data_IF_742280613853
#
_entry.id   IF_742280613853
#
_cell.length_a   1.000
_cell.length_b   1.000
_cell.length_c   1.000
_cell.angle_alpha   90.00
_cell.angle_beta   90.00
_cell.angle_gamma   90.00
#
_symmetry.space_group_name_H-M   'P 1'
#
loop_
_entity.id
_entity.type
_entity.pdbx_description
1 polymer ?
#
# COMPACT_ATOMS: atom_id res chain seq x y z
N UNK A 1 12.55 10.95 -1.49
CA UNK A 1 11.68 11.14 -0.35
C UNK A 1 10.97 9.75 0.17
N UNK A 2 10.36 9.27 -0.79
CA UNK A 2 9.75 7.97 -0.55
C UNK A 2 10.14 6.85 -0.95
N UNK A 3 10.69 6.92 -1.70
CA UNK A 3 12.00 5.73 -2.48
C UNK A 3 12.72 4.91 -1.81
N UNK A 4 13.07 5.88 -0.58
CA UNK A 4 14.14 4.93 0.20
C UNK A 4 12.68 4.11 1.25
N UNK A 5 11.49 4.44 1.60
CA UNK A 5 10.48 3.97 2.27
C UNK A 5 9.81 2.48 1.43
N UNK A 6 9.77 2.65 0.12
CA UNK A 6 9.71 1.60 -0.70
C UNK A 6 10.01 0.18 -0.21
N UNK A 7 11.22 0.15 0.11
CA UNK A 7 11.77 -1.49 0.39
C UNK A 7 11.87 -1.83 1.86
N UNK A 8 11.01 -0.47 2.65
CA UNK A 8 10.84 -0.85 4.16
C UNK A 8 9.70 -1.95 4.00
N UNK A 9 9.93 -2.78 4.87
CA UNK A 9 9.13 -4.05 5.19
C UNK A 9 7.77 -3.49 6.17
N UNK A 10 7.70 -2.32 6.69
CA UNK A 10 6.94 -1.57 7.34
C UNK A 10 6.28 -0.19 6.93
N UNK A 11 6.38 0.12 5.50
CA UNK A 11 5.96 1.13 4.54
C UNK A 11 4.87 0.02 3.91
N UNK A 12 3.57 0.66 4.23
CA UNK A 12 2.49 0.50 3.18
C UNK A 12 2.35 1.52 2.20
N UNK A 13 2.55 2.19 1.90
CA UNK A 13 2.80 3.24 0.87
C UNK A 13 0.88 4.14 0.92
N UNK A 14 0.56 4.44 -0.01
CA UNK A 14 -1.06 4.83 0.45
C UNK A 14 -2.21 4.18 0.67
N UNK A 15 -2.15 2.46 1.57
CA UNK A 15 -2.93 2.17 1.79
C UNK A 15 -4.12 2.90 2.63
N UNK A 16 -5.28 2.34 1.98
CA UNK A 16 -6.56 2.99 3.07
C UNK A 16 -6.56 2.94 4.34
N UNK A 17 -7.16 3.85 5.33
CA UNK A 17 -7.24 3.85 6.49
C UNK A 17 -8.09 2.83 6.75
N UNK A 18 -9.04 2.11 6.03
CA UNK A 18 -10.09 0.94 6.41
C UNK A 18 -9.35 -0.05 5.98
N UNK A 19 -8.36 -0.07 5.47
CA UNK A 19 -7.28 -1.73 5.55
C UNK A 19 -6.22 -1.50 7.09
N UNK A 20 -5.80 -0.34 7.08
CA UNK A 20 -4.94 -0.02 8.37
C UNK A 20 -5.51 -0.07 9.10
N UNK A 21 -6.44 -0.22 9.62
CA UNK A 21 -7.40 -0.45 10.77
C UNK A 21 -7.10 -1.69 11.39
N UNK A 22 -7.23 -2.32 10.55
CA UNK A 22 -7.66 -3.94 10.81
C UNK A 22 -6.41 -4.79 11.01
N UNK A 23 -5.09 -3.96 10.54
CA UNK A 23 -4.03 -4.55 10.90
C UNK A 23 -2.92 -3.94 12.00
N UNK A 24 -3.39 -2.72 12.28
CA UNK A 24 -2.51 -1.36 13.47
C UNK A 24 -3.51 -2.00 14.87
N UNK A 25 -3.93 -3.05 15.45
CA UNK A 25 -4.54 -3.56 16.32
C UNK A 25 -4.67 -3.32 17.69
N UNK A 26 -3.15 -3.63 18.26
CA UNK A 26 -2.64 -3.87 19.40
C UNK A 26 -1.74 -2.86 19.52
N UNK A 27 -1.97 -1.77 21.18
CA UNK A 27 -1.18 -0.57 21.49
C UNK A 27 0.62 -0.55 20.94
N UNK A 28 0.85 0.16 20.85
CA UNK A 28 1.89 0.25 19.99
C UNK A 28 2.41 -0.65 19.26
N UNK A 29 1.69 -1.54 18.24
CA UNK A 29 1.20 -1.43 16.64
C UNK A 29 1.52 -0.27 15.97
N UNK A 30 2.74 0.09 14.70
CA UNK A 30 2.88 0.55 14.48
C UNK A 30 3.35 0.69 12.94
N UNK A 31 3.17 1.52 11.27
CA UNK A 31 3.82 1.35 10.05
C UNK A 31 3.92 2.84 9.90
N UNK A 32 4.50 2.84 8.91
CA UNK A 32 4.82 4.08 7.82
C UNK A 32 3.87 4.18 6.77
N UNK A 33 3.15 5.02 6.61
CA UNK A 33 2.64 5.74 5.15
C UNK A 33 2.38 6.66 4.17
N UNK A 34 1.94 7.25 3.25
CA UNK A 34 1.63 8.11 2.71
C UNK A 34 0.38 8.89 3.24
N UNK A 35 0.28 10.02 3.62
CA UNK A 35 -0.67 11.34 3.37
C UNK A 35 -0.61 11.18 1.98
N UNK A 36 -2.18 11.47 1.87
CA UNK A 36 -2.44 12.28 0.89
C UNK A 36 -2.25 14.09 0.66
N UNK A 37 -1.39 14.36 -0.66
CA UNK A 37 -1.50 15.87 -0.66
C UNK A 37 -2.91 16.74 -0.69
N UNK A 38 -2.21 17.67 0.78
CA UNK A 38 -3.37 18.85 1.08
C UNK A 38 -2.85 20.35 1.12
N UNK A 39 -3.69 21.36 -0.05
CA UNK A 39 -3.25 22.08 0.12
C UNK A 39 -1.98 22.52 -0.82
N UNK A 40 -2.02 21.68 -1.63
CA UNK A 40 -0.31 22.21 -2.52
C UNK A 40 0.81 21.36 -2.11
N UNK A 41 0.48 20.83 -0.96
CA UNK A 41 1.94 20.22 -0.49
C UNK A 41 1.96 18.85 -1.10
N UNK A 42 3.41 18.32 -1.59
CA UNK A 42 3.44 16.84 -2.11
C UNK A 42 3.34 15.95 -1.13
N UNK A 43 3.23 14.73 -1.39
CA UNK A 43 2.84 13.69 -0.25
C UNK A 43 3.46 13.58 0.80
N UNK A 44 3.07 13.10 2.16
CA UNK A 44 4.04 13.36 3.08
C UNK A 44 3.78 12.31 3.72
N UNK A 45 5.16 11.46 4.33
CA UNK A 45 5.25 10.41 5.13
C UNK A 45 4.63 11.12 6.55
N UNK A 46 4.12 9.58 6.83
CA UNK A 46 3.67 9.73 8.20
C UNK A 46 3.32 8.15 9.27
N UNK A 47 3.79 8.40 10.43
CA UNK A 47 4.16 7.65 11.21
C UNK A 47 3.00 6.81 11.45
N UNK A 48 1.88 5.84 11.25
CA UNK A 48 0.70 5.59 12.29
C UNK A 48 0.95 4.80 13.24
N UNK A 49 0.35 5.14 14.31
CA UNK A 49 0.17 4.15 15.62
C UNK A 49 -0.86 3.71 16.35
N UNK A 50 -1.08 2.46 16.98
CA UNK A 50 -2.01 2.02 18.27
C UNK A 50 -1.92 2.85 19.52
N UNK A 51 -2.63 3.71 20.01
CA UNK A 51 -2.77 3.88 21.29
C UNK A 51 -3.94 3.14 22.21
N UNK A 52 -4.20 3.34 23.04
CA UNK A 52 -5.01 2.60 24.05
C UNK A 52 -5.94 2.56 23.55
N UNK A 53 -6.80 3.88 23.04
CA UNK A 53 -7.94 3.97 22.61
C UNK A 53 -8.19 4.57 21.15
N UNK A 54 -7.39 4.47 20.56
CA UNK A 54 -7.56 4.96 19.46
C UNK A 54 -6.19 4.96 18.28
N UNK A 55 -6.21 4.77 17.04
CA UNK A 55 -5.05 5.01 16.18
C UNK A 55 -5.25 6.64 16.25
N UNK A 56 -3.53 6.77 15.93
CA UNK A 56 -2.94 8.39 15.55
C UNK A 56 -1.89 8.26 14.88
N UNK A 57 -1.91 9.65 13.80
CA UNK A 57 -1.30 9.83 12.88
C UNK A 57 -0.41 10.98 13.42
N UNK A 58 1.61 10.21 13.11
CA UNK A 58 2.08 11.30 13.06
C UNK A 58 3.00 12.10 11.92
N UNK A 59 2.21 12.96 11.45
CA UNK A 59 3.08 13.33 10.44
C UNK A 59 4.79 13.69 10.69
N UNK A 60 5.61 13.62 9.62
CA UNK A 60 6.85 12.98 9.79
C UNK A 60 7.16 14.12 8.51
N UNK A 61 7.65 15.80 9.71
CA UNK A 61 7.92 16.76 9.41
C UNK A 61 9.74 16.58 8.81
N UNK A 62 9.83 17.75 7.48
CA UNK A 62 11.13 18.56 7.20
C UNK A 62 11.89 19.44 7.96
N UNK A 63 12.06 19.49 8.77
CA UNK A 63 13.48 20.47 9.12
C UNK A 63 14.73 21.08 8.68
N UNK A 64 15.10 22.30 8.06
CA UNK A 64 16.92 22.30 7.94
C UNK A 64 17.25 23.20 8.99
N UNK A 65 18.07 22.38 9.04
CA UNK A 65 19.64 22.75 10.36
C UNK A 65 20.40 23.34 8.99
N UNK A 66 20.96 24.77 9.16
CA UNK A 66 22.07 25.08 8.21
C UNK A 66 21.56 24.45 6.64
N UNK A 67 22.75 23.91 6.46
CA UNK A 67 22.39 23.42 4.48
C UNK A 67 21.96 21.76 4.75
N UNK A 68 22.19 21.08 6.22
CA UNK A 68 21.49 19.69 6.02
C UNK A 68 20.05 19.82 6.63
N UNK A 69 19.08 18.83 5.55
CA UNK A 69 17.55 18.50 5.18
C UNK A 69 17.37 17.30 6.95
N UNK A 70 16.60 17.60 7.62
CA UNK A 70 16.74 16.89 8.65
C UNK A 70 15.25 16.18 9.04
N UNK A 71 14.88 15.16 9.31
CA UNK A 71 13.02 14.55 9.85
C UNK A 71 13.16 14.36 11.09
N UNK A 72 11.75 15.27 11.62
CA UNK A 72 11.53 14.75 12.72
C UNK A 72 9.86 14.47 12.81
N UNK A 73 9.32 13.68 13.74
CA UNK A 73 8.00 13.61 14.45
C UNK A 73 7.40 14.08 15.76
N UNK A 74 8.25 14.22 16.54
CA UNK A 74 7.86 14.93 17.96
C UNK A 74 8.35 16.65 17.69
N UNK A 75 9.08 17.14 16.69
CA UNK A 75 9.84 18.22 16.94
C UNK A 75 10.70 18.82 17.56
N UNK A 76 11.66 17.79 18.68
CA UNK A 76 12.53 17.44 19.12
C UNK A 76 13.76 16.95 18.68
N UNK A 77 13.38 15.78 18.27
CA UNK A 77 14.59 14.44 17.80
C UNK A 77 14.28 14.72 16.20
N UNK A 78 15.66 14.50 16.23
CA UNK A 78 16.21 14.66 14.53
C UNK A 78 16.80 13.37 14.03
N UNK A 79 16.79 12.99 12.60
CA UNK A 79 17.36 12.29 11.96
C UNK A 79 17.88 12.54 10.87
N UNK A 80 18.57 11.69 10.32
CA UNK A 80 19.11 12.22 8.86
C UNK A 80 17.81 11.62 7.67
N UNK A 81 17.17 10.68 7.73
CA UNK A 81 16.42 9.79 7.01
C UNK A 81 15.03 10.10 7.46
N UNK A 82 13.68 9.75 7.22
CA UNK A 82 12.39 9.23 7.51
C UNK A 82 12.61 7.95 8.35
N UNK A 83 13.00 6.77 7.79
CA UNK A 83 13.50 5.42 8.64
C UNK A 83 14.05 5.82 9.85
N UNK A 84 15.19 6.56 9.65
CA UNK A 84 16.20 6.87 10.74
C UNK A 84 15.48 7.43 11.82
N UNK A 85 14.80 8.58 11.99
CA UNK A 85 14.05 8.97 12.98
C UNK A 85 13.20 8.12 13.28
N UNK A 86 11.89 7.33 13.11
CA UNK A 86 11.12 6.35 13.11
C UNK A 86 12.17 4.92 14.13
N UNK A 87 13.45 4.45 13.17
CA UNK A 87 14.43 3.61 14.14
C UNK A 87 14.11 3.83 15.24
N UNK A 88 14.77 5.49 15.41
CA UNK A 88 15.76 5.82 16.82
C UNK A 88 14.41 5.94 17.75
N UNK A 89 13.07 6.67 17.41
CA UNK A 89 11.61 6.14 18.33
C UNK A 89 11.34 4.89 18.75
N UNK A 90 11.79 4.11 18.33
CA UNK A 90 11.66 2.15 17.97
C UNK A 90 12.59 1.81 19.03
N UNK A 91 13.88 1.90 18.69
CA UNK A 91 15.04 1.40 19.64
C UNK A 91 14.82 2.18 20.95
N UNK A 92 15.15 3.27 20.93
CA UNK A 92 15.15 3.97 22.27
C UNK A 92 14.23 4.38 23.12
N UNK A 93 12.77 3.95 22.52
CA UNK A 93 12.03 4.10 23.41
C UNK A 93 11.04 5.28 23.52
N UNK A 94 11.64 6.01 22.68
CA UNK A 94 11.38 7.46 22.79
C UNK A 94 9.79 8.07 22.86
N UNK A 95 8.82 8.33 24.00
CA UNK A 95 7.47 8.34 23.82
C UNK A 95 7.02 9.43 22.91
N UNK A 96 6.29 9.59 22.06
CA UNK A 96 5.44 10.59 20.79
C UNK A 96 4.65 11.46 21.79
N UNK A 97 3.90 12.08 21.09
CA UNK A 97 2.72 12.90 22.25
C UNK A 97 1.70 11.65 22.22
N UNK A 98 0.58 12.22 23.84
CA UNK A 98 -0.51 11.45 23.98
C UNK A 98 0.30 9.89 24.17
N UNK A 99 1.37 10.01 24.88
CA UNK A 99 2.11 8.87 25.05
C UNK A 99 2.60 7.43 24.44
N UNK A 100 2.23 7.52 23.51
CA UNK A 100 2.44 7.07 21.80
C UNK A 100 4.19 6.32 22.10
N UNK A 101 4.30 4.93 22.06
CA UNK A 101 5.37 4.56 22.11
C UNK A 101 5.26 2.97 20.76
N UNK A 102 6.86 2.96 19.95
CA UNK A 102 6.60 2.24 19.23
C UNK A 102 7.19 1.16 19.97
N UNK A 103 6.25 -0.09 19.59
CA UNK A 103 6.69 -1.45 19.76
C UNK A 103 6.95 -2.53 18.98
N UNK A 104 5.48 -2.58 17.79
CA UNK A 104 5.83 -3.75 16.77
C UNK A 104 5.86 -3.17 15.72
N UNK A 105 6.34 -2.89 14.49
CA UNK A 105 6.52 -2.71 13.56
C UNK A 105 5.51 -3.69 12.94
N UNK A 106 4.49 -3.13 12.02
CA UNK A 106 3.61 -3.97 11.59
C UNK A 106 4.43 -4.26 9.50
N UNK A 107 4.37 -5.14 9.22
CA UNK A 107 4.98 -5.55 8.18
C UNK A 107 3.95 -5.20 7.20
N UNK A 108 4.09 -5.17 5.37
CA UNK A 108 3.77 -5.15 4.32
C UNK A 108 2.93 -7.13 4.43
N UNK A 109 1.42 -6.38 4.37
CA UNK A 109 0.96 -8.25 3.68
C UNK A 109 1.32 -8.86 2.86
N UNK A 110 1.18 -9.90 2.46
CA UNK A 110 1.77 -11.12 1.63
C UNK A 110 0.88 -10.01 0.30
N UNK A 111 0.13 -9.99 0.39
CA UNK A 111 -1.04 -9.55 -1.10
C UNK A 111 -1.03 -8.11 -1.54
N UNK A 112 0.17 -7.50 -0.50
CA UNK A 112 0.79 -6.11 -1.51
C UNK A 112 2.11 -6.23 -1.96
N UNK A 113 1.72 -5.99 -3.17
CA UNK A 113 2.95 -6.82 -4.34
C UNK A 113 3.48 -5.53 -4.15
N UNK A 114 5.21 -5.54 -4.73
CA UNK A 114 5.96 -4.59 -5.94
C UNK A 114 5.98 -5.13 -7.27
N UNK A 115 5.55 -3.96 -8.07
CA UNK A 115 5.83 -4.30 -9.19
C UNK A 115 7.05 -4.48 -9.76
N UNK A 116 7.62 -4.82 -9.56
CA UNK A 116 9.08 -5.28 -10.54
C UNK A 116 8.56 -7.05 -10.20
N UNK A 117 7.85 -7.09 -9.56
CA UNK A 117 7.34 -8.80 -9.22
C UNK A 117 6.45 -8.61 -10.51
N UNK A 118 5.56 -8.12 -11.50
CA UNK A 118 4.67 -8.00 -12.32
C UNK A 118 5.31 -7.89 -13.68
N UNK A 119 5.21 -8.83 -14.87
CA UNK A 119 5.69 -8.04 -16.34
C UNK A 119 3.70 -8.57 -16.88
N UNK A 120 3.28 -7.19 -17.63
CA UNK A 120 2.54 -7.14 -18.64
C UNK A 120 2.50 -7.43 -19.63
N UNK A 121 1.80 -8.33 -20.59
CA UNK A 121 2.32 -9.05 -21.86
C UNK A 121 1.17 -8.79 -23.06
N UNK A 122 -0.20 -8.95 -23.00
CA UNK A 122 -1.27 -9.05 -23.86
C UNK A 122 -2.05 -8.66 -23.56
N UNK A 123 -2.87 -7.36 -23.53
CA UNK A 123 -3.94 -6.87 -23.22
C UNK A 123 -5.04 -7.51 -23.72
N UNK A 124 -5.97 -8.26 -22.61
CA UNK A 124 -7.27 -8.80 -22.86
C UNK A 124 -7.88 -8.20 -23.15
N UNK A 125 -8.54 -6.99 -22.53
CA UNK A 125 -9.32 -5.97 -22.94
C UNK A 125 -9.48 -4.84 -21.75
N UNK A 126 -10.16 -3.83 -22.28
CA UNK A 126 -10.53 -2.44 -21.76
C UNK A 126 -12.24 -2.22 -20.93
N UNK A 127 -12.26 -2.08 -19.88
CA UNK A 127 -13.75 -1.81 -19.81
C UNK A 127 -13.74 -0.12 -18.73
N UNK A 128 -14.75 0.30 -18.40
CA UNK A 128 -14.86 1.41 -17.31
C UNK A 128 -13.71 1.86 -16.65
N UNK A 129 -13.23 0.43 -15.70
CA UNK A 129 -12.79 0.89 -14.63
C UNK A 129 -11.09 0.45 -14.99
N UNK A 130 -10.64 0.24 -16.04
CA UNK A 130 -9.39 0.09 -16.67
C UNK A 130 -8.90 -0.85 -17.69
N UNK A 131 -7.83 -1.70 -18.04
CA UNK A 131 -7.18 -2.27 -18.74
C UNK A 131 -7.56 -3.68 -18.35
N UNK A 132 -7.26 -4.76 -19.09
CA UNK A 132 -6.79 -6.24 -18.47
C UNK A 132 -5.84 -7.23 -19.00
N UNK A 133 -4.78 -7.27 -18.60
CA UNK A 133 -3.57 -7.70 -19.71
C UNK A 133 -3.45 -9.20 -19.05
N UNK A 134 -3.13 -10.15 -19.76
CA UNK A 134 -2.36 -11.33 -19.23
C UNK A 134 -0.84 -10.83 -19.20
N UNK A 135 -0.66 -11.40 -17.87
CA UNK A 135 0.76 -11.39 -17.54
C UNK A 135 1.63 -12.49 -16.80
N UNK A 136 2.34 -12.05 -16.25
CA UNK A 136 2.73 -13.03 -14.97
C UNK A 136 3.40 -12.30 -13.44
N UNK A 137 3.46 -13.36 -12.65
CA UNK A 137 3.58 -12.53 -11.65
C UNK A 137 4.68 -13.97 -10.81
N UNK A 138 5.81 -13.18 -10.46
CA UNK A 138 6.95 -13.53 -10.07
C UNK A 138 6.64 -13.85 -8.15
N UNK A 139 6.28 -14.96 -7.84
CA UNK A 139 6.02 -15.47 -6.04
C UNK A 139 7.14 -15.91 -5.84
N UNK A 140 8.07 -15.78 -6.59
CA UNK A 140 10.04 -16.48 -5.86
C UNK A 140 10.73 -16.52 -7.20
N UNK A 141 11.80 -16.61 -6.76
CA UNK A 141 13.40 -16.76 -7.29
C UNK A 141 12.69 -17.75 -8.62
N UNK A 142 12.25 -19.03 -8.12
CA UNK A 142 12.33 -20.00 -9.13
C UNK A 142 11.08 -20.04 -9.14
N UNK A 143 9.54 -19.40 -8.99
CA UNK A 143 8.22 -19.10 -9.04
C UNK A 143 7.85 -18.52 -9.81
N UNK A 144 7.14 -18.25 -11.17
CA UNK A 144 6.03 -17.11 -11.80
C UNK A 144 5.31 -18.09 -12.45
N UNK A 145 3.98 -17.10 -12.36
CA UNK A 145 2.67 -17.85 -12.34
C UNK A 145 2.15 -16.94 -13.68
N UNK A 146 1.69 -17.74 -14.11
CA UNK A 146 0.86 -16.69 -15.48
C UNK A 146 -0.50 -16.09 -14.46
N UNK A 147 -0.82 -14.67 -15.07
CA UNK A 147 -2.19 -13.30 -14.14
C UNK A 147 -2.77 -13.39 -15.07
N UNK A 148 -3.61 -12.69 -14.83
CA UNK A 148 -4.71 -11.59 -15.47
C UNK A 148 -4.42 -10.16 -14.16
N UNK A 149 -4.08 -9.27 -14.90
CA UNK A 149 -3.78 -8.04 -14.50
C UNK A 149 -4.87 -7.01 -14.55
N UNK A 150 -5.25 -6.26 -14.09
CA UNK A 150 -6.27 -5.38 -14.10
C UNK A 150 -5.75 -4.31 -13.83
N UNK A 151 -5.36 -3.39 -14.71
CA UNK A 151 -4.57 -2.38 -14.28
C UNK A 151 -5.70 -0.66 -14.34
N UNK A 152 -5.47 0.33 -13.31
CA UNK A 152 -6.70 1.15 -13.26
C UNK A 152 -4.98 2.49 -13.39
N UNK A 153 -5.05 3.04 -14.27
CA UNK A 153 -4.53 4.48 -14.02
C UNK A 153 -4.98 5.43 -13.46
N UNK A 154 -4.61 6.24 -12.50
CA UNK A 154 -4.86 7.09 -11.68
C UNK A 154 -5.03 8.77 -12.69
N UNK A 155 -5.93 8.69 -12.36
CA UNK A 155 -5.93 10.71 -12.89
C UNK A 155 -7.10 10.71 -11.47
N UNK A 156 -5.86 12.77 -11.52
CA UNK A 156 -6.40 13.18 -10.65
C UNK A 156 -8.06 13.65 -9.73
N UNK A 157 -8.91 12.91 -10.72
CA UNK A 157 -10.32 13.09 -10.56
C UNK A 157 -11.09 11.86 -10.29
N UNK A 158 -9.97 10.36 -9.93
CA UNK A 158 -10.19 9.32 -9.62
C UNK A 158 -10.40 8.94 -8.33
N UNK A 159 -10.36 9.53 -7.56
CA UNK A 159 -10.16 9.11 -6.10
C UNK A 159 -11.04 7.80 -5.75
N UNK A 160 -12.55 7.99 -6.28
CA UNK A 160 -14.09 7.53 -6.33
C UNK A 160 -13.14 5.89 -6.82
N UNK A 161 -12.76 5.81 -7.94
CA UNK A 161 -12.37 4.54 -8.07
C UNK A 161 -11.35 3.75 -7.46
N UNK A 162 -10.19 4.63 -7.35
CA UNK A 162 -9.50 3.77 -5.97
C UNK A 162 -10.27 3.29 -4.94
N UNK A 163 -10.84 4.22 -4.44
CA UNK A 163 -12.17 3.13 -3.56
C UNK A 163 -12.56 2.21 -3.55
N UNK A 164 -13.22 1.89 -4.95
CA UNK A 164 -14.12 1.02 -5.31
C UNK A 164 -13.31 -0.30 -5.63
N UNK A 165 -12.16 -0.06 -5.76
CA UNK A 165 -10.57 -0.91 -6.66
C UNK A 165 -10.37 -1.59 -5.25
N UNK A 166 -10.09 -0.88 -3.96
CA UNK A 166 -9.73 -1.19 -2.87
C UNK A 166 -10.45 -2.04 -1.78
N UNK A 167 -12.32 -1.87 -2.36
CA UNK A 167 -13.40 -2.19 -2.07
C UNK A 167 -13.61 -3.81 -2.66
N UNK A 168 -13.16 -4.03 -3.89
CA UNK A 168 -12.99 -5.20 -5.06
C UNK A 168 -11.85 -5.77 -4.26
N UNK A 169 -10.98 -5.13 -4.15
CA UNK A 169 -9.67 -6.18 -3.44
C UNK A 169 -9.74 -6.82 -2.04
N UNK A 170 -10.57 -6.04 -1.58
CA UNK A 170 -11.08 -6.60 0.20
C UNK A 170 -11.73 -7.72 0.05
N UNK A 171 -12.95 -7.59 -0.85
CA UNK A 171 -14.12 -8.69 -0.78
C UNK A 171 -13.34 -9.94 -2.19
N UNK A 172 -12.27 -9.68 -2.45
CA UNK A 172 -11.31 -10.64 -3.56
C UNK A 172 -10.41 -11.57 -2.14
N UNK A 173 -10.00 -10.62 -1.68
CA UNK A 173 -9.12 -11.74 -0.26
C UNK A 173 -9.79 -12.42 0.70
N UNK A 174 -11.28 -11.84 0.46
CA UNK A 174 -12.52 -12.92 1.91
C UNK A 174 -13.00 -14.63 1.15
N UNK A 175 -12.79 -14.90 0.13
CA UNK A 175 -12.98 -15.42 -1.13
C UNK A 175 -11.98 -16.86 -1.27
N UNK A 176 -12.08 -18.02 -1.60
CA UNK A 176 -11.31 -19.08 -1.48
C UNK A 176 -11.83 -20.43 -1.94
N UNK A 177 -12.33 -20.49 -3.36
CA UNK A 177 -13.57 -21.49 -3.68
C UNK A 177 -12.67 -21.77 -5.11
N UNK A 178 -13.20 -23.16 -5.58
CA UNK A 178 -13.15 -23.41 -6.68
C UNK A 178 -13.54 -22.56 -8.04
N UNK A 179 -15.19 -21.80 -7.61
CA UNK A 179 -15.62 -21.22 -8.70
C UNK A 179 -15.45 -20.14 -8.81
N UNK A 180 -14.39 -19.27 -7.74
CA UNK A 180 -14.09 -17.79 -7.25
C UNK A 180 -13.03 -17.72 -8.12
N UNK A 181 -12.15 -16.77 -9.09
CA UNK A 181 -11.45 -16.23 -8.99
C UNK A 181 -10.20 -16.28 -8.57
N UNK A 182 -9.06 -16.78 -8.35
CA UNK A 182 -8.27 -16.61 -7.49
C UNK A 182 -7.69 -15.29 -6.85
N UNK A 183 -7.61 -14.96 -5.91
CA UNK A 183 -6.68 -13.65 -5.32
C UNK A 183 -5.35 -13.62 -5.33
N UNK A 184 -4.44 -13.11 -6.36
CA UNK A 184 -2.92 -13.08 -5.88
C UNK A 184 -2.44 -11.71 -5.14
N UNK A 185 -2.80 -10.49 -5.25
CA UNK A 185 -2.64 -9.37 -4.62
C UNK A 185 -3.18 -7.97 -5.32
N UNK A 186 -1.94 -7.26 -5.01
CA UNK A 186 -2.47 -5.48 -5.73
C UNK A 186 -1.14 -5.11 -5.02
N UNK A 187 -0.90 -3.76 -6.15
CA UNK A 187 0.20 -3.30 -6.16
C UNK A 187 -0.48 -1.51 -6.11
N UNK A 188 0.43 -1.13 -5.36
CA UNK A 188 0.11 0.38 -5.10
C UNK A 188 0.89 1.34 -5.30
N UNK A 189 1.40 1.56 -6.60
CA UNK A 189 2.66 2.02 -7.12
C UNK A 189 2.86 3.52 -7.37
N UNK A 190 2.43 4.63 -7.16
CA UNK A 190 1.92 6.13 -7.57
C UNK A 190 0.54 6.18 -8.07
N UNK A 191 0.49 6.68 -9.12
CA UNK A 191 -1.05 6.77 -9.86
C UNK A 191 -0.79 5.13 -10.81
N UNK A 192 -0.33 4.03 -10.62
CA UNK A 192 -0.19 2.89 -10.97
C UNK A 192 -0.66 1.76 -10.06
N UNK A 193 -2.49 1.64 -9.69
CA UNK A 193 -2.93 0.44 -9.26
C UNK A 193 -3.01 -0.79 -10.38
N UNK A 194 -2.95 -1.96 -9.58
CA UNK A 194 -3.23 -3.22 -10.18
C UNK A 194 -3.77 -4.06 -9.34
N UNK A 195 -4.74 -4.85 -10.05
CA UNK A 195 -5.25 -6.23 -9.08
C UNK A 195 -4.83 -7.30 -9.71
N UNK A 196 -3.86 -8.39 -9.55
CA UNK A 196 -3.35 -9.31 -9.82
C UNK A 196 -3.83 -10.74 -9.46
N UNK A 197 -4.49 -11.19 -10.26
CA UNK A 197 -5.66 -12.67 -10.01
C UNK A 197 -5.00 -13.33 -11.03
N UNK A 198 -5.78 -14.82 -10.58
CA UNK A 198 -5.36 -15.74 -11.56
C UNK A 198 -5.86 -15.59 -12.71
N UNK A 199 -5.02 -16.69 -13.98
CA UNK A 199 -5.22 -16.41 -15.29
C UNK A 199 -6.68 -17.63 -15.56
N UNK A 200 -7.37 -17.33 -15.59
CA UNK A 200 -8.66 -18.54 -16.02
C UNK A 200 -8.88 -18.67 -17.45
N UNK A 201 -8.75 -19.56 -17.78
CA UNK A 201 -8.66 -20.32 -19.28
C UNK A 201 -10.12 -19.84 -19.90
N UNK A 202 -9.73 -19.05 -21.00
CA UNK A 202 -11.33 -18.91 -21.70
C UNK A 202 -11.14 -17.50 -22.41
N UNK A 203 -11.07 -16.40 -23.41
CA UNK A 203 -10.91 -15.18 -23.82
C UNK A 203 -12.01 -14.56 -22.81
N UNK A 204 -13.53 -15.31 -23.40
CA UNK A 204 -14.34 -14.17 -23.72
C UNK A 204 -14.91 -14.39 -21.93
N UNK A 205 -14.72 -15.88 -20.97
CA UNK A 205 -15.09 -15.32 -19.89
C UNK A 205 -14.07 -14.33 -18.92
N UNK A 206 -12.75 -14.35 -18.83
CA UNK A 206 -11.61 -13.35 -18.59
C UNK A 206 -11.98 -12.05 -18.97
N UNK A 207 -12.69 -11.66 -19.96
CA UNK A 207 -13.08 -10.34 -20.52
C UNK A 207 -13.95 -10.14 -19.45
N UNK A 208 -15.10 -10.88 -19.59
CA UNK A 208 -16.38 -10.89 -18.65
C UNK A 208 -16.79 -10.48 -17.31
N UNK A 209 -16.02 -11.70 -16.76
CA UNK A 209 -15.97 -11.34 -15.34
C UNK A 209 -14.84 -10.53 -14.90
N UNK A 210 -13.85 -10.15 -15.19
CA UNK A 210 -12.84 -8.97 -14.83
C UNK A 210 -13.15 -7.90 -15.35
N UNK A 211 -14.33 -7.61 -16.33
CA UNK A 211 -15.22 -6.09 -16.52
C UNK A 211 -16.42 -5.92 -15.62
N UNK A 212 -17.02 -7.14 -15.20
CA UNK A 212 -17.76 -7.34 -14.08
C UNK A 212 -17.79 -7.57 -12.76
N UNK A 213 -16.13 -7.78 -12.15
CA UNK A 213 -16.00 -7.84 -10.88
C UNK A 213 -16.76 -7.20 -10.07
N UNK A 214 -17.80 -6.99 -9.83
CA UNK A 214 -18.72 -6.46 -8.48
C UNK A 214 -19.19 -7.77 -8.34
N UNK A 215 -18.91 -8.20 -7.53
CA UNK A 215 -19.40 -9.13 -6.31
C UNK A 215 -20.45 -8.85 -5.89
#
# INVERSE_FOLDING_TARGET
MVEELENEPWYHGALPLEDITALVAVKGDFLIRELEPEGGRGPMPCLTVRLESQMKDYPIHTVQIGNTRMFTIDGVNKGSTVVGIVQKHYQEKISLQDDGVLLKPIPKQPWELSKDKIQLKTKLGEGAFGEVWKGTLRQSPTKTVEAAIKVTKLKEDNKKYMQEMYKEARLMRQYQHINVVGFYGMVMENDNVMIVMEMVNGALIVAKILQHIVI
#
